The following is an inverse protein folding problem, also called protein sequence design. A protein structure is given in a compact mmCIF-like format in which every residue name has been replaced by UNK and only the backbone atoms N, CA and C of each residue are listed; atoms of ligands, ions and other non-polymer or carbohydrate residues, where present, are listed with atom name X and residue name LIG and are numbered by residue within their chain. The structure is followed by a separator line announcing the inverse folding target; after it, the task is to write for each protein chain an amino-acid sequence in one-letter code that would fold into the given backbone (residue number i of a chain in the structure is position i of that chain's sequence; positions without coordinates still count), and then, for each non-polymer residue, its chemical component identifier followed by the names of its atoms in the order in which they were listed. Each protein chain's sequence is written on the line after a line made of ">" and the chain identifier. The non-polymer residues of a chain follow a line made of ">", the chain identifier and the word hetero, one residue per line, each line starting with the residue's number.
data_IF_283912140787
#
_entry.id   IF_283912140787
#
_cell.length_a   1.000
_cell.length_b   1.000
_cell.length_c   1.000
_cell.angle_alpha   90.00
_cell.angle_beta   90.00
_cell.angle_gamma   90.00
#
_symmetry.space_group_name_H-M   'P 1'
#
loop_
_entity.id
_entity.type
_entity.pdbx_description
1 polymer ?
#
# COMPACT_ATOMS: atom_id res chain seq x y z
N UNK A 1 15.37 7.61 -23.52
CA UNK A 1 14.49 6.60 -23.09
C UNK A 1 13.48 7.08 -21.91
N UNK A 2 12.34 7.57 -22.38
CA UNK A 2 11.15 7.95 -21.65
C UNK A 2 10.49 6.65 -20.71
N UNK A 3 10.79 6.83 -19.22
CA UNK A 3 10.31 5.36 -18.95
C UNK A 3 8.57 5.84 -18.96
N UNK A 4 7.66 4.86 -19.33
CA UNK A 4 6.63 4.71 -19.48
C UNK A 4 5.62 5.44 -17.89
N UNK A 5 4.92 6.39 -17.99
CA UNK A 5 4.47 7.23 -17.16
C UNK A 5 3.67 6.69 -16.00
N UNK A 6 3.19 5.21 -16.41
CA UNK A 6 2.54 4.30 -15.18
C UNK A 6 3.37 3.62 -14.59
N UNK A 7 4.46 3.84 -14.36
CA UNK A 7 5.50 3.01 -13.67
C UNK A 7 5.76 3.44 -11.82
N UNK A 8 4.86 4.33 -11.51
CA UNK A 8 5.08 5.47 -10.15
C UNK A 8 4.29 4.38 -8.79
N UNK A 9 3.35 3.91 -9.48
CA UNK A 9 2.32 3.28 -8.75
C UNK A 9 3.01 2.11 -8.42
N UNK A 10 3.14 0.64 -9.54
CA UNK A 10 4.15 -0.24 -9.28
C UNK A 10 5.61 -0.47 -8.10
N UNK A 11 6.39 0.65 -8.03
CA UNK A 11 7.49 0.96 -7.50
C UNK A 11 7.27 1.77 -6.65
N UNK A 12 5.99 1.94 -5.83
CA UNK A 12 5.65 1.71 -4.14
C UNK A 12 5.07 0.69 -4.19
N UNK A 13 4.17 0.00 -4.64
CA UNK A 13 3.80 -1.13 -4.29
C UNK A 13 4.94 -2.18 -4.00
N UNK A 14 6.24 -2.15 -4.48
CA UNK A 14 7.14 -3.01 -4.74
C UNK A 14 7.96 -2.67 -3.37
N UNK A 15 8.21 -1.30 -3.05
CA UNK A 15 8.73 -0.82 -1.42
C UNK A 15 8.34 -1.40 -0.35
N UNK A 16 6.91 -1.54 -0.44
CA UNK A 16 5.49 -1.67 0.52
C UNK A 16 5.62 -2.76 0.49
N UNK A 17 6.21 -4.19 -0.17
CA UNK A 17 6.62 -5.33 -0.13
C UNK A 17 7.58 -6.09 0.32
N UNK A 18 8.82 -5.21 0.43
CA UNK A 18 9.97 -4.67 1.13
C UNK A 18 10.09 -4.56 2.47
N UNK A 19 8.69 -3.71 2.83
CA UNK A 19 8.14 -4.13 4.67
C UNK A 19 7.94 -5.20 4.85
N UNK A 20 8.01 -5.89 6.15
CA UNK A 20 7.17 -6.53 6.72
C UNK A 20 6.27 -6.10 7.38
N UNK A 21 5.39 -7.05 7.34
CA UNK A 21 3.69 -6.63 7.94
C UNK A 21 2.93 -5.83 7.41
N UNK A 22 3.50 -5.67 6.61
CA UNK A 22 1.94 -4.56 5.40
C UNK A 22 0.92 -5.55 5.43
N UNK A 23 -0.09 -5.03 5.61
CA UNK A 23 -1.47 -5.60 6.10
C UNK A 23 -2.31 -4.90 4.49
N UNK A 24 -2.88 -5.42 3.07
CA UNK A 24 -3.26 -4.91 2.53
C UNK A 24 -4.48 -4.90 2.45
N UNK A 25 -5.40 -3.88 2.37
CA UNK A 25 -6.79 -3.93 2.29
C UNK A 25 -7.97 -3.44 1.07
N UNK A 26 -8.49 -4.46 0.95
CA UNK A 26 -9.86 -4.16 -0.47
C UNK A 26 -11.35 -4.42 0.04
N UNK A 27 -11.82 -3.30 -0.17
CA UNK A 27 -13.13 -3.18 0.19
C UNK A 27 -14.13 -3.29 -0.94
N UNK A 28 -14.94 -4.10 -1.28
CA UNK A 28 -16.20 -4.45 -2.15
C UNK A 28 -17.61 -4.06 -1.38
N UNK A 29 -18.33 -3.28 -2.34
CA UNK A 29 -20.11 -3.42 -1.58
C UNK A 29 -20.50 -4.05 -1.36
N UNK A 30 -20.02 -5.39 -0.20
CA UNK A 30 -20.22 -5.71 0.60
C UNK A 30 -19.69 -7.17 1.17
N UNK A 31 -18.17 -6.76 1.13
CA UNK A 31 -17.10 -7.53 1.84
C UNK A 31 -15.36 -7.06 1.80
N UNK A 32 -14.99 -7.08 2.51
CA UNK A 32 -14.15 -6.94 2.57
C UNK A 32 -12.82 -7.85 2.67
N UNK A 33 -11.42 -8.17 2.04
CA UNK A 33 -10.31 -8.37 2.06
C UNK A 33 -9.07 -8.17 2.51
N UNK A 34 -8.75 -8.68 3.71
CA UNK A 34 -7.32 -8.53 3.92
C UNK A 34 -6.39 -9.40 3.84
N UNK A 35 -4.97 -8.98 2.93
CA UNK A 35 -4.08 -9.45 2.67
C UNK A 35 -2.74 -9.29 3.14
N UNK A 36 -2.09 -10.40 3.77
CA UNK A 36 -0.92 -10.18 4.68
C UNK A 36 0.47 -10.15 3.32
N UNK A 37 1.36 -8.97 3.13
CA UNK A 37 2.23 -8.60 2.17
C UNK A 37 3.57 -9.78 2.30
N UNK A 38 3.93 -10.51 3.50
CA UNK A 38 4.93 -11.34 3.78
C UNK A 38 4.77 -12.45 2.36
N UNK A 39 6.45 -12.30 1.72
CA UNK A 39 6.28 -13.41 1.16
C UNK A 39 5.70 -13.18 -0.28
N UNK A 40 4.85 -11.94 -0.39
CA UNK A 40 4.28 -11.89 -1.87
C UNK A 40 4.96 -11.37 -3.46
N UNK A 41 5.55 -11.85 -4.16
CA UNK A 41 5.95 -11.32 -4.99
C UNK A 41 4.85 -9.90 -5.85
N UNK A 42 5.69 -9.27 -7.37
CA UNK A 42 4.78 -8.42 -7.79
C UNK A 42 5.19 -8.77 -8.87
N UNK A 43 4.49 -8.93 -10.17
CA UNK A 43 4.37 -8.45 -11.69
C UNK A 43 3.35 -7.71 -12.12
N UNK A 44 4.14 -7.24 -13.38
CA UNK A 44 2.80 -6.26 -14.28
C UNK A 44 2.61 -6.55 -15.62
N UNK A 45 1.40 -7.05 -16.22
CA UNK A 45 0.93 -6.95 -17.43
C UNK A 45 0.30 -6.14 -17.88
N UNK A 46 0.50 -5.00 -19.00
CA UNK A 46 -0.72 -3.93 -19.04
C UNK A 46 -1.03 -3.20 -18.09
N UNK A 47 -2.06 -2.72 -18.20
CA UNK A 47 -2.39 -2.25 -16.92
C UNK A 47 -2.78 -2.90 -15.24
N UNK A 48 -2.73 -3.98 -15.60
CA UNK A 48 -2.70 -4.91 -14.65
C UNK A 48 -1.72 -5.42 -12.95
N UNK A 49 -1.24 -4.91 -12.31
CA UNK A 49 -0.36 -5.12 -11.64
C UNK A 49 -1.00 -6.52 -10.69
N UNK A 50 -0.10 -7.56 -10.55
CA UNK A 50 -0.69 -9.03 -9.61
C UNK A 50 0.33 -9.24 -8.46
N UNK A 51 0.17 -9.03 -7.32
CA UNK A 51 0.64 -9.21 -5.79
C UNK A 51 0.18 -10.58 -5.58
N UNK A 52 1.28 -11.47 -5.22
CA UNK A 52 0.90 -13.01 -5.19
C UNK A 52 1.00 -13.77 -5.86
N UNK A 53 1.01 -15.43 -5.95
CA UNK A 53 0.91 -16.04 -6.96
C UNK A 53 -0.22 -16.96 -6.89
N UNK A 54 -0.58 -18.01 -8.48
CA UNK A 54 -2.23 -18.76 -8.08
C UNK A 54 -2.08 -19.64 -6.98
N UNK A 55 -0.66 -20.25 -7.20
CA UNK A 55 -0.89 -21.29 -6.05
C UNK A 55 -0.39 -20.94 -5.00
N UNK A 56 -0.54 -19.64 -5.08
CA UNK A 56 0.37 -18.91 -3.42
C UNK A 56 -1.43 -19.25 -2.36
N UNK A 57 -0.92 -18.78 -0.98
CA UNK A 57 -1.97 -18.28 -0.15
C UNK A 57 -2.97 -17.71 -0.31
N UNK A 58 -2.85 -16.71 -1.47
CA UNK A 58 -3.47 -15.33 -1.79
C UNK A 58 -2.73 -15.02 -2.88
N UNK A 59 -4.01 -14.10 -3.80
CA UNK A 59 -3.11 -12.99 -4.38
C UNK A 59 -3.84 -11.89 -4.58
N UNK A 60 -4.03 -10.94 -5.27
CA UNK A 60 -4.19 -9.85 -5.75
C UNK A 60 -4.36 -9.22 -6.98
N UNK A 61 -5.07 -9.36 -8.13
CA UNK A 61 -4.97 -8.19 -9.06
C UNK A 61 -5.71 -6.48 -8.77
N UNK A 62 -4.74 -5.60 -9.26
CA UNK A 62 -4.84 -4.12 -9.26
C UNK A 62 -4.99 -3.71 -10.07
N UNK A 63 -6.17 -2.89 -11.31
CA UNK A 63 -5.67 -1.97 -12.49
C UNK A 63 -4.83 -0.50 -11.82
N UNK A 64 -4.31 -0.92 -12.67
CA UNK A 64 -3.38 0.29 -12.27
C UNK A 64 -4.03 1.82 -13.03
N UNK A 65 -4.81 1.25 -13.95
CA UNK A 65 -5.43 2.30 -14.50
C UNK A 65 -6.51 2.93 -13.99
N UNK A 66 -6.85 2.76 -12.61
CA UNK A 66 -7.91 2.94 -11.74
C UNK A 66 -7.32 3.96 -10.86
N UNK A 67 -5.67 4.06 -10.27
CA UNK A 67 -5.04 4.70 -9.22
C UNK A 67 -4.52 5.77 -9.69
N UNK A 68 -5.08 6.75 -9.56
CA UNK A 68 -4.87 8.43 -9.83
C UNK A 68 -4.05 8.65 -8.99
N UNK A 69 -3.46 8.54 -7.66
CA UNK A 69 -2.62 8.79 -6.48
C UNK A 69 -2.37 8.28 -5.27
N UNK A 70 -1.30 7.86 -4.83
CA UNK A 70 -1.09 7.27 -3.32
C UNK A 70 -0.77 8.78 -2.32
N UNK A 71 -1.88 8.29 -0.93
CA UNK A 71 -1.65 9.36 0.05
C UNK A 71 -0.87 8.43 1.06
N UNK A 72 -0.03 9.26 1.78
CA UNK A 72 0.48 8.77 3.71
C UNK A 72 -0.65 9.05 4.55
N UNK A 73 -1.30 8.61 5.12
CA UNK A 73 -2.23 9.03 6.33
C UNK A 73 -1.72 8.32 7.30
N UNK A 74 -1.29 9.08 8.69
CA UNK A 74 -1.41 9.10 9.79
C UNK A 74 -3.05 9.28 10.80
N UNK A 75 -3.57 8.38 11.14
CA UNK A 75 -4.79 8.61 11.49
C UNK A 75 -4.94 8.43 12.41
N UNK A 76 -5.47 9.83 13.77
CA UNK A 76 -5.81 8.83 15.25
C UNK A 76 -7.21 8.39 15.43
N UNK A 77 -6.79 7.00 16.31
CA UNK A 77 -8.08 5.96 16.49
C UNK A 77 -8.39 6.09 17.74
N UNK A 78 -9.34 5.25 18.64
CA UNK A 78 -9.06 5.03 19.98
C UNK A 78 -8.14 4.47 20.52
N UNK A 79 -7.03 5.07 21.44
CA UNK A 79 -5.54 4.87 21.96
C UNK A 79 -4.83 4.03 21.15
N UNK A 80 -4.73 4.60 19.65
CA UNK A 80 -3.45 4.37 18.93
C UNK A 80 -3.59 5.48 17.14
N UNK A 81 -2.89 5.49 17.04
CA UNK A 81 -2.17 6.38 15.43
C UNK A 81 -2.34 4.92 14.42
N UNK A 82 -2.96 4.85 13.38
CA UNK A 82 -2.53 4.28 12.27
C UNK A 82 -2.14 5.24 11.48
N UNK A 83 -1.08 3.69 10.73
CA UNK A 83 -0.25 4.22 9.55
C UNK A 83 -0.52 3.58 8.33
N UNK A 84 -0.58 4.14 7.19
CA UNK A 84 -1.40 3.73 5.81
C UNK A 84 -0.84 4.28 4.66
N UNK A 85 -0.53 3.58 3.46
CA UNK A 85 -1.03 4.61 1.83
C UNK A 85 -2.05 3.74 1.53
N UNK A 86 -2.43 5.04 1.20
CA UNK A 86 -4.04 4.91 0.20
C UNK A 86 -3.63 4.71 -1.27
N UNK A 87 -4.01 3.84 -2.31
CA UNK A 87 -4.00 3.93 -2.78
C UNK A 87 -5.75 4.64 -3.56
N UNK A 88 -5.54 6.09 -4.62
CA UNK A 88 -7.23 6.35 -4.62
C UNK A 88 -7.05 6.27 -6.15
N UNK A 89 -8.35 6.22 -6.42
CA UNK A 89 -8.71 6.70 -7.92
C UNK A 89 -9.35 8.71 -8.16
N UNK A 90 -9.78 8.70 -9.42
CA UNK A 90 -9.87 10.28 -9.75
C UNK A 90 -10.87 11.03 -8.59
N UNK A 91 -11.71 10.08 -7.91
CA UNK A 91 -12.91 10.78 -7.53
C UNK A 91 -11.94 10.70 -5.73
N UNK A 92 -11.11 10.54 -5.27
CA UNK A 92 -10.04 10.27 -4.43
C UNK A 92 -10.96 8.92 -3.48
N UNK A 93 -11.70 8.39 -3.76
CA UNK A 93 -11.77 6.97 -3.36
C UNK A 93 -11.06 5.80 -3.33
N UNK A 94 -10.59 5.19 -2.11
CA UNK A 94 -9.56 4.75 -2.01
C UNK A 94 -9.83 2.76 -2.46
N UNK A 95 -9.32 2.74 -3.62
CA UNK A 95 -9.43 1.55 -4.56
C UNK A 95 -8.10 0.51 -3.40
N UNK A 96 -6.96 0.55 -2.76
CA UNK A 96 -6.44 -0.21 -2.21
C UNK A 96 -5.85 0.88 -1.06
N UNK A 97 -5.74 -0.22 0.47
CA UNK A 97 -5.03 0.28 1.57
C UNK A 97 -4.16 -0.24 2.12
N UNK A 98 -2.75 0.41 1.81
CA UNK A 98 -1.56 -1.01 2.63
C UNK A 98 -1.16 -0.10 3.93
N UNK A 99 -1.52 -1.04 5.35
CA UNK A 99 -1.51 -0.54 6.64
C UNK A 99 -0.32 -1.18 7.10
N UNK A 100 0.53 -0.11 7.76
CA UNK A 100 1.84 -1.00 8.64
C UNK A 100 1.32 -1.50 9.69
N UNK A 101 1.41 -2.82 9.52
CA UNK A 101 0.81 -3.70 11.36
C UNK A 101 1.83 -3.59 12.09
N UNK A 102 1.58 -4.15 13.46
CA UNK A 102 2.70 -4.26 14.25
C UNK A 102 3.39 -2.99 14.93
N UNK A 103 2.43 -1.78 14.49
CA UNK A 103 3.12 -0.83 14.65
C UNK A 103 3.39 -0.55 16.56
N UNK A 104 2.52 -0.82 17.21
CA UNK A 104 2.39 -1.27 19.14
C UNK A 104 3.21 -2.63 19.15
N UNK A 105 3.72 -2.40 20.46
CA UNK A 105 4.60 -3.63 21.41
C UNK A 105 3.03 -4.00 21.96
N UNK A 106 3.35 -4.99 22.71
CA UNK A 106 2.07 -5.56 23.70
C UNK A 106 1.69 -4.50 24.76
N UNK A 107 2.49 -3.57 24.99
CA UNK A 107 2.69 -2.71 26.42
C UNK A 107 1.60 -1.24 25.78
N UNK A 108 1.65 -1.27 24.51
CA UNK A 108 1.35 -0.30 23.07
C UNK A 108 1.56 0.84 23.45
N UNK A 109 3.42 0.46 23.30
CA UNK A 109 4.12 1.82 22.78
C UNK A 109 4.24 1.92 21.47
N UNK A 110 4.30 2.87 20.60
CA UNK A 110 4.75 2.67 19.30
C UNK A 110 6.42 2.59 18.88
N UNK A 111 6.53 1.48 18.26
CA UNK A 111 7.63 0.51 17.41
C UNK A 111 8.38 1.72 16.87
N UNK A 112 9.63 2.49 17.33
CA UNK A 112 10.11 3.91 16.27
C UNK A 112 10.67 2.65 15.15
N UNK A 113 11.22 2.01 14.85
CA UNK A 113 11.60 1.24 13.58
C UNK A 113 10.72 1.20 12.95
N UNK A 114 9.77 0.06 13.08
CA UNK A 114 8.30 0.49 12.41
C UNK A 114 7.94 1.69 11.64
N UNK A 115 8.04 2.73 12.62
CA UNK A 115 7.52 4.33 12.27
C UNK A 115 8.53 4.82 11.47
N UNK A 116 10.08 4.59 11.35
CA UNK A 116 10.68 5.10 10.59
C UNK A 116 10.46 4.44 9.16
N UNK A 117 10.74 2.94 9.11
CA UNK A 117 9.62 2.77 7.58
C UNK A 117 9.08 3.27 7.21
N UNK A 118 7.37 3.72 7.73
CA UNK A 118 6.51 4.55 7.34
C UNK A 118 7.52 5.74 6.94
N UNK A 119 8.09 6.56 7.85
CA UNK A 119 8.39 8.25 7.34
C UNK A 119 9.64 8.58 6.55
N UNK A 120 10.07 6.91 6.41
CA UNK A 120 11.31 6.83 5.16
C UNK A 120 10.39 6.76 3.76
N UNK A 121 9.85 6.05 3.65
CA UNK A 121 8.48 6.05 2.40
C UNK A 121 8.17 7.05 2.15
N UNK A 122 7.44 7.87 3.18
CA UNK A 122 6.81 9.29 2.77
C UNK A 122 7.82 10.40 2.64
N UNK A 123 9.14 9.92 3.32
CA UNK A 123 10.51 10.94 2.78
C UNK A 123 10.73 11.05 1.35
N UNK A 124 10.31 9.67 1.05
CA UNK A 124 11.24 9.42 -0.66
C UNK A 124 9.96 9.61 -1.41
N UNK A 125 8.64 9.40 -1.15
CA UNK A 125 8.02 9.73 -2.14
C UNK A 125 7.25 11.46 -1.76
N UNK A 126 7.20 11.79 -0.89
CA UNK A 126 6.42 12.83 -0.40
C UNK A 126 4.76 12.11 0.30
N UNK A 127 4.05 13.14 1.01
CA UNK A 127 3.04 12.72 1.84
C UNK A 127 1.81 12.28 1.24
N UNK A 128 2.13 12.47 -0.27
CA UNK A 128 1.28 12.72 -1.73
C UNK A 128 1.88 12.86 -3.17
N UNK A 129 1.77 11.85 -3.47
CA UNK A 129 2.26 11.28 -5.11
C UNK A 129 0.75 10.98 -6.32
N UNK A 130 0.81 11.59 -7.13
CA UNK A 130 0.01 11.94 -8.49
C UNK A 130 0.52 10.76 -9.37
N UNK A 131 0.19 9.99 -9.61
CA UNK A 131 0.12 8.76 -11.34
C UNK A 131 -0.02 9.05 -12.45
N UNK A 132 -1.03 9.84 -12.69
CA UNK A 132 -1.46 10.52 -13.80
C UNK A 132 -0.75 11.43 -14.41
N UNK A 133 -0.69 11.34 -15.67
CA UNK A 133 0.22 12.66 -16.65
C UNK A 133 -0.30 13.78 -16.30
#
# INVERSE_FOLDING_TARGET
>A
MIAAPNGHAQNGLMDLLGVSDILFIIRGGGAVAEIRSNSLGIRRKEQWITIGDNDGPCHMHIDSGKIASARFVAEEKPGRTSYSVRFLDDDGERVLGAFFTKMYDTEGALSQDRKALYDGLSSKYGTEVYFTE
#
